data_IF_892410915307
#
_entry.id   IF_892410915307
#
_cell.length_a   1.000
_cell.length_b   1.000
_cell.length_c   1.000
_cell.angle_alpha   90.00
_cell.angle_beta   90.00
_cell.angle_gamma   90.00
#
_symmetry.space_group_name_H-M   'P 1'
#
loop_
_entity.id
_entity.type
_entity.pdbx_description
1 polymer ?
#
# COMPACT_ATOMS: atom_id res chain seq x y z
N UNK A 1 -22.49 23.57 -1.38
CA UNK A 1 -21.52 22.60 -1.51
C UNK A 1 -21.88 21.04 -1.05
N UNK A 2 -22.88 20.35 -1.74
CA UNK A 2 -23.25 19.41 -1.41
C UNK A 2 -22.89 18.27 -2.12
N UNK A 3 -21.90 18.83 -3.76
CA UNK A 3 -21.76 17.80 -5.08
C UNK A 3 -20.83 16.91 -4.69
N UNK A 4 -19.60 17.16 -3.71
CA UNK A 4 -18.64 16.30 -3.80
C UNK A 4 -18.63 14.95 -3.30
N UNK A 5 -19.86 14.51 -2.12
CA UNK A 5 -20.28 13.19 -1.77
C UNK A 5 -20.23 12.12 -2.06
N UNK A 6 -21.20 12.66 -3.13
CA UNK A 6 -21.69 10.99 -4.01
C UNK A 6 -20.54 10.39 -4.75
N UNK A 7 -19.62 10.84 -5.63
CA UNK A 7 -18.33 10.73 -6.02
C UNK A 7 -17.50 10.20 -5.36
N UNK A 8 -17.13 10.87 -4.41
CA UNK A 8 -16.38 10.25 -2.74
C UNK A 8 -16.63 9.09 -2.55
N UNK A 9 -17.80 8.81 -2.11
CA UNK A 9 -18.74 7.73 -1.21
C UNK A 9 -18.44 6.30 -2.49
N UNK A 10 -18.36 6.40 -3.97
CA UNK A 10 -18.48 5.66 -4.96
C UNK A 10 -16.76 4.98 -4.70
N UNK A 11 -16.23 5.84 -5.18
CA UNK A 11 -14.38 5.55 -4.94
C UNK A 11 -14.21 4.78 -3.76
N UNK A 12 -14.74 5.00 -2.71
CA UNK A 12 -14.09 4.66 -1.22
C UNK A 12 -14.32 3.07 -1.42
N UNK A 13 -16.26 2.96 -1.93
CA UNK A 13 -16.73 2.17 -1.67
C UNK A 13 -15.46 0.79 -2.74
N UNK A 14 -15.46 1.82 -3.87
CA UNK A 14 -14.53 0.79 -4.61
C UNK A 14 -13.39 -0.13 -4.11
N UNK A 15 -12.18 0.98 -3.71
CA UNK A 15 -11.25 0.91 -2.69
C UNK A 15 -11.47 -0.47 -1.90
N UNK A 16 -12.54 -0.28 -0.84
CA UNK A 16 -12.85 -1.28 0.02
C UNK A 16 -12.85 -2.28 -0.28
N UNK A 17 -13.59 -2.14 -1.25
CA UNK A 17 -13.79 -4.04 -1.99
C UNK A 17 -12.33 -4.42 -2.91
N UNK A 18 -11.99 -3.81 -3.24
CA UNK A 18 -10.35 -4.00 -3.71
C UNK A 18 -9.57 -4.84 -1.93
N UNK A 19 -9.78 -3.72 -1.18
CA UNK A 19 -8.79 -3.92 -0.19
C UNK A 19 -9.74 -5.62 0.57
N UNK A 20 -10.75 -6.05 0.18
CA UNK A 20 -12.06 -7.42 0.80
C UNK A 20 -11.29 -8.17 -0.05
N UNK A 21 -11.17 -8.24 -1.09
CA UNK A 21 -10.66 -9.12 -2.32
C UNK A 21 -9.59 -9.15 -2.62
N UNK A 22 -8.95 -8.57 -2.35
CA UNK A 22 -7.65 -8.74 -2.40
C UNK A 22 -6.96 -8.63 -4.32
N UNK A 23 -7.74 -8.05 -5.20
CA UNK A 23 -8.36 -8.02 -6.48
C UNK A 23 -8.91 -7.05 -7.37
N UNK A 24 -8.43 -6.57 -8.09
CA UNK A 24 -8.93 -5.70 -9.33
C UNK A 24 -10.09 -6.31 -9.88
N UNK A 25 -10.78 -6.47 -9.93
CA UNK A 25 -11.52 -6.83 -10.96
C UNK A 25 -11.01 -8.56 -11.78
N UNK A 26 -12.16 -9.47 -11.43
CA UNK A 26 -11.90 -10.33 -12.10
C UNK A 26 -12.63 -10.51 -13.71
N UNK A 27 -11.27 -10.40 -14.92
CA UNK A 27 -11.50 -11.42 -15.96
C UNK A 27 -11.30 -13.09 -15.71
N UNK A 28 -12.48 -13.57 -15.94
CA UNK A 28 -12.63 -14.91 -16.00
C UNK A 28 -10.93 -15.86 -16.05
N UNK A 29 -10.26 -15.24 -17.52
CA UNK A 29 -9.71 -15.59 -18.28
C UNK A 29 -8.36 -15.18 -17.96
N UNK A 30 -7.76 -14.16 -17.45
CA UNK A 30 -6.46 -14.06 -17.41
C UNK A 30 -6.36 -13.89 -15.81
N UNK A 31 -5.08 -14.22 -15.48
CA UNK A 31 -4.56 -14.46 -14.36
C UNK A 31 -3.56 -12.99 -13.64
N UNK A 32 -5.09 -12.49 -13.35
CA UNK A 32 -4.93 -10.49 -13.00
C UNK A 32 -4.10 -10.34 -12.21
N UNK A 33 -3.39 -11.22 -10.93
CA UNK A 33 -2.40 -11.33 -10.37
C UNK A 33 -0.76 -11.34 -10.89
N UNK A 34 -0.62 -12.00 -12.30
CA UNK A 34 0.64 -11.83 -12.99
C UNK A 34 0.86 -10.61 -13.60
N UNK A 35 -0.67 -9.85 -13.94
CA UNK A 35 -0.53 -8.47 -14.86
C UNK A 35 -0.31 -7.67 -13.64
N UNK A 36 -0.58 -7.69 -12.61
CA UNK A 36 -0.27 -6.59 -11.58
C UNK A 36 1.00 -6.97 -10.83
N UNK A 37 1.82 -8.28 -10.98
CA UNK A 37 3.08 -8.75 -10.56
C UNK A 37 3.87 -7.78 -11.63
N UNK A 38 3.66 -7.83 -13.12
CA UNK A 38 4.24 -7.08 -14.19
C UNK A 38 4.59 -5.85 -14.15
N UNK A 39 2.81 -4.89 -13.79
CA UNK A 39 3.22 -3.70 -13.67
C UNK A 39 3.82 -3.09 -12.98
N UNK A 40 3.32 -4.08 -11.38
CA UNK A 40 4.01 -3.58 -10.49
C UNK A 40 5.84 -3.36 -10.23
N UNK A 41 6.48 -4.69 -11.18
CA UNK A 41 7.97 -4.81 -11.02
C UNK A 41 8.73 -4.12 -12.40
N UNK A 42 7.65 -3.35 -13.33
CA UNK A 42 8.16 -2.34 -14.20
C UNK A 42 8.21 -1.07 -13.75
N UNK A 43 7.39 -0.81 -12.51
CA UNK A 43 7.28 0.47 -11.30
C UNK A 43 8.57 0.62 -10.77
N UNK A 44 9.03 -0.57 -10.85
CA UNK A 44 10.55 -0.85 -9.87
C UNK A 44 10.42 -1.28 -8.67
N UNK A 45 9.11 -1.88 -8.15
CA UNK A 45 9.07 -2.48 -7.25
C UNK A 45 9.86 -3.99 -7.31
N UNK A 46 10.26 -4.37 -6.39
CA UNK A 46 11.09 -6.11 -6.30
C UNK A 46 10.14 -7.05 -6.12
N UNK A 47 10.35 -8.34 -5.90
CA UNK A 47 9.76 -9.63 -5.62
C UNK A 47 9.50 -9.70 -4.01
N UNK A 48 10.00 -9.37 -3.41
CA UNK A 48 10.11 -9.33 -2.39
C UNK A 48 8.79 -8.03 -1.58
N UNK A 49 8.50 -7.43 -2.30
CA UNK A 49 7.99 -5.95 -2.02
C UNK A 49 6.46 -6.48 -2.27
N UNK A 50 6.09 -7.28 -3.28
CA UNK A 50 5.02 -8.13 -3.87
C UNK A 50 4.63 -9.49 -2.83
N UNK A 51 5.75 -9.67 -2.54
CA UNK A 51 5.08 -11.14 -1.32
C UNK A 51 4.72 -10.50 -0.28
N UNK A 52 4.91 -9.41 -0.01
CA UNK A 52 3.96 -8.72 1.49
C UNK A 52 2.62 -8.82 1.27
N UNK A 53 2.02 -8.73 0.14
CA UNK A 53 0.52 -8.72 -0.10
C UNK A 53 0.10 -7.90 -0.19
N UNK A 54 1.01 -6.70 -0.11
CA UNK A 54 0.46 -5.39 0.05
C UNK A 54 0.00 -4.84 -1.44
N UNK A 55 0.57 -5.31 -2.48
CA UNK A 55 0.45 -4.76 -3.47
C UNK A 55 -1.23 -5.28 -4.52
N UNK A 56 -1.77 -4.05 -4.41
CA UNK A 56 -3.43 -3.91 -5.22
C UNK A 56 -3.13 -3.54 -6.48
N UNK A 57 -1.94 -3.81 -7.35
CA UNK A 57 -1.95 -3.64 -8.59
C UNK A 57 -2.63 -1.50 -8.96
N UNK A 58 -2.61 -1.22 -8.20
CA UNK A 58 -2.98 0.21 -8.03
C UNK A 58 -1.88 1.36 -8.31
N UNK A 59 -0.72 0.69 -7.81
CA UNK A 59 0.17 2.02 -8.09
C UNK A 59 1.11 2.56 -9.33
N UNK A 60 0.84 3.86 -9.58
CA UNK A 60 1.29 4.84 -10.67
C UNK A 60 2.52 5.31 -10.68
N UNK A 61 3.27 4.85 -9.40
CA UNK A 61 4.72 4.85 -9.50
C UNK A 61 5.51 3.92 -8.44
N UNK A 62 7.01 4.56 -7.96
CA UNK A 62 7.69 4.25 -6.83
C UNK A 62 8.61 5.19 -6.20
N UNK A 63 7.47 5.69 -5.39
CA UNK A 63 7.87 7.02 -4.90
C UNK A 63 9.45 6.80 -3.88
N UNK A 64 9.62 5.49 -3.35
CA UNK A 64 10.37 5.47 -2.53
C UNK A 64 11.85 5.18 -3.25
N UNK A 65 11.69 5.24 -4.49
CA UNK A 65 12.67 4.77 -5.20
C UNK A 65 13.49 6.19 -5.49
N UNK A 66 12.67 7.51 -5.54
CA UNK A 66 13.04 8.55 -5.42
C UNK A 66 13.32 9.54 -4.50
N UNK A 67 12.27 9.26 -3.70
CA UNK A 67 12.64 9.58 -2.01
C UNK A 67 14.45 9.33 -1.06
N UNK A 68 15.03 8.78 -1.83
CA UNK A 68 16.55 8.78 -1.31
C UNK A 68 16.69 8.67 0.12
N UNK A 69 16.09 7.76 0.74
CA UNK A 69 15.74 7.35 2.16
C UNK A 69 16.73 7.24 2.86
N UNK A 70 17.27 7.47 4.22
CA UNK A 70 18.19 6.61 4.74
C UNK A 70 17.90 6.40 5.76
N UNK A 71 18.87 5.45 6.72
CA UNK A 71 18.99 5.08 7.72
C UNK A 71 18.29 6.19 8.93
N UNK A 72 17.23 5.24 9.75
CA UNK A 72 16.95 6.24 10.74
C UNK A 72 16.28 7.63 11.02
N UNK A 73 15.66 7.28 9.46
CA UNK A 73 14.91 8.87 9.10
C UNK A 73 13.26 8.64 9.74
N UNK A 74 12.61 9.39 9.49
CA UNK A 74 11.08 9.16 9.90
C UNK A 74 10.12 9.80 8.65
N UNK A 75 9.54 8.79 8.54
CA UNK A 75 9.28 8.63 7.17
C UNK A 75 7.01 9.01 6.80
N UNK A 76 7.00 9.76 6.66
CA UNK A 76 5.06 9.99 6.18
C UNK A 76 4.46 9.86 5.17
N UNK A 77 3.57 8.45 4.87
CA UNK A 77 3.10 8.44 3.65
C UNK A 77 1.62 8.29 3.82
N UNK A 78 1.28 9.56 2.84
CA UNK A 78 -0.23 9.92 3.17
C UNK A 78 -1.01 8.74 1.91
N UNK A 79 -1.64 8.38 2.34
CA UNK A 79 -2.80 7.11 1.65
C UNK A 79 -2.06 6.38 1.28
N UNK A 80 -1.40 5.22 2.34
CA UNK A 80 -0.35 4.53 2.44
C UNK A 80 -1.40 3.10 2.00
N UNK A 81 -2.42 3.00 1.94
CA UNK A 81 -3.48 1.56 1.66
C UNK A 81 -2.93 0.60 2.22
N UNK A 82 -2.34 -0.38 1.01
CA UNK A 82 -2.35 -1.58 2.05
C UNK A 82 -0.94 -2.12 2.65
N UNK A 83 0.13 -0.90 2.76
CA UNK A 83 1.13 -0.45 2.66
C UNK A 83 2.27 -0.97 2.07
N UNK A 84 2.17 -0.88 0.77
CA UNK A 84 3.53 -1.32 0.05
C UNK A 84 4.44 -0.38 0.31
N UNK A 85 4.44 1.22 -0.28
CA UNK A 85 5.36 1.75 0.25
C UNK A 85 5.91 2.31 1.53
N UNK A 86 5.16 1.68 2.46
CA UNK A 86 5.34 1.96 4.01
C UNK A 86 6.23 0.97 4.34
N UNK A 87 6.38 -0.37 3.85
CA UNK A 87 7.27 -1.67 4.30
C UNK A 87 8.53 -2.03 3.76
N UNK A 88 8.28 -1.08 1.99
CA UNK A 88 9.98 -0.86 1.45
C UNK A 88 10.53 0.50 2.41
N UNK A 89 10.00 1.42 2.41
CA UNK A 89 10.63 2.39 3.35
C UNK A 89 10.83 1.64 4.85
N UNK A 90 10.04 1.06 5.51
CA UNK A 90 10.57 0.34 6.53
C UNK A 90 12.19 -0.41 6.61
N UNK A 91 12.29 -0.88 5.22
CA UNK A 91 13.51 -1.60 5.10
C UNK A 91 14.77 -0.69 5.39
N UNK A 92 14.25 0.17 4.53
CA UNK A 92 15.27 0.73 4.02
C UNK A 92 15.75 2.27 4.94
N UNK A 93 14.59 2.58 6.16
CA UNK A 93 15.07 3.30 7.54
C UNK A 93 15.61 2.46 8.36
N UNK A 94 15.73 1.12 8.41
CA UNK A 94 15.59 0.45 9.17
C UNK A 94 15.32 0.58 11.02
N UNK A 95 15.87 -0.48 11.89
CA UNK A 95 15.28 -0.50 13.10
C UNK A 95 15.42 0.55 13.84
N UNK A 96 16.59 2.09 13.61
CA UNK A 96 15.95 3.32 14.03
C UNK A 96 15.21 4.53 13.57
N UNK A 97 14.56 4.03 12.35
CA UNK A 97 14.03 5.01 11.99
C UNK A 97 12.12 4.37 12.35
N UNK A 98 11.70 5.54 11.60
CA UNK A 98 9.96 5.39 11.39
C UNK A 98 9.50 5.76 10.34
N UNK A 99 8.72 4.34 10.20
CA UNK A 99 7.91 4.91 8.92
C UNK A 99 6.43 4.84 9.42
N UNK A 100 5.36 6.08 9.22
CA UNK A 100 4.02 6.29 9.87
C UNK A 100 3.41 6.00 8.09
N UNK A 101 2.26 5.65 7.91
CA UNK A 101 1.37 5.19 7.08
C UNK A 101 -0.05 5.66 7.48
N UNK A 102 -0.46 6.45 7.14
CA UNK A 102 -2.22 6.88 7.08
C UNK A 102 -2.99 6.57 5.90
N UNK A 103 -4.23 6.57 6.43
CA UNK A 103 -5.28 6.04 4.87
C UNK A 103 -6.37 6.48 5.98
N UNK A 104 -7.60 7.16 5.17
CA UNK A 104 -8.97 7.12 5.54
C UNK A 104 -9.84 5.92 5.52
N UNK A 105 -9.19 4.42 4.80
CA UNK A 105 -10.33 3.44 4.49
C UNK A 105 -9.78 3.07 5.86
N UNK A 106 -10.27 2.96 6.91
CA UNK A 106 -10.31 1.26 8.08
C UNK A 106 -10.23 0.16 6.90
N UNK A 107 -10.28 -0.49 6.45
CA UNK A 107 -10.54 -1.57 5.72
C UNK A 107 -8.71 -1.53 5.36
N UNK A 108 -8.34 -0.75 4.42
CA UNK A 108 -7.10 -0.75 3.83
C UNK A 108 -5.95 -0.58 5.37
N UNK A 109 -6.02 -0.07 6.16
CA UNK A 109 -5.34 0.56 7.49
C UNK A 109 -5.11 -0.86 8.23
N UNK A 110 -6.82 -1.58 8.46
CA UNK A 110 -6.55 -2.74 9.01
C UNK A 110 -5.82 -3.96 8.17
N UNK A 111 -5.76 -4.01 6.68
CA UNK A 111 -5.07 -4.82 6.25
C UNK A 111 -3.80 -4.63 5.98
N UNK A 112 -2.84 -3.55 6.45
CA UNK A 112 -1.79 -2.75 6.29
C UNK A 112 -1.17 -3.61 7.65
N UNK A 113 -2.05 -3.31 9.10
CA UNK A 113 -1.82 -3.24 10.16
C UNK A 113 -1.39 -5.37 10.30
N UNK A 114 -2.31 -6.04 9.61
CA UNK A 114 -2.17 -7.36 9.89
C UNK A 114 -0.85 -7.79 8.59
N UNK A 115 -0.40 -6.98 7.80
CA UNK A 115 0.47 -7.52 7.08
C UNK A 115 2.08 -7.11 7.83
N UNK A 116 1.69 -6.14 8.20
CA UNK A 116 2.76 -5.58 9.31
C UNK A 116 3.20 -6.77 10.27
N UNK A 117 2.39 -7.26 11.06
CA UNK A 117 2.38 -8.15 12.16
C UNK A 117 2.78 -9.56 11.22
N UNK A 118 2.82 -9.69 10.25
CA UNK A 118 2.69 -11.11 9.81
C UNK A 118 4.16 -11.29 9.45
N UNK A 119 4.60 -9.95 8.34
CA UNK A 119 5.83 -9.80 8.26
C UNK A 119 7.26 -9.19 9.08
N UNK A 120 6.25 -8.81 10.16
CA UNK A 120 7.04 -8.52 11.32
C UNK A 120 7.88 -7.03 11.53
N UNK A 121 7.07 -6.23 10.62
CA UNK A 121 7.63 -5.00 10.77
C UNK A 121 7.33 -3.92 11.77
N UNK A 122 7.97 -3.84 12.86
CA UNK A 122 8.26 -3.37 13.84
C UNK A 122 8.47 -1.53 13.98
N UNK A 123 8.85 -1.11 13.04
CA UNK A 123 9.35 0.41 12.64
C UNK A 123 8.07 1.30 12.03
N UNK A 124 7.29 0.78 12.33
CA UNK A 124 5.80 1.42 11.37
C UNK A 124 4.81 1.58 12.39
N UNK A 125 3.98 2.79 11.96
CA UNK A 125 2.73 2.88 12.89
C UNK A 125 1.69 3.48 11.56
N UNK A 126 0.50 2.26 11.55
CA UNK A 126 -0.43 2.41 10.58
C UNK A 126 -2.07 3.49 11.05
N UNK A 127 -2.50 4.42 10.89
CA UNK A 127 -3.14 5.01 11.70
C UNK A 127 -4.48 5.34 10.31
N UNK A 128 -5.54 5.26 10.88
CA UNK A 128 -6.69 5.79 9.70
C UNK A 128 -6.58 7.25 10.14
N UNK A 129 -6.49 7.89 9.10
CA UNK A 129 -7.22 9.30 9.65
C UNK A 129 -8.66 9.99 9.21
#
# INVERSE_FOLDING_TARGET
>A
MKKCDCKSNTIDNLYREIAKNDRLISDENIDSREIEKKIALSLGYTLEDLESGANLGLGCGNPIENANLKLGETVLDLGCGKGMDVFKACKIVGDSGLVIGVDRLSEMVEKAIYISQKKKFFNTKLKRK
#
